data_IF_029560155813
#
_entry.id   IF_029560155813
#
_cell.length_a   1.000
_cell.length_b   1.000
_cell.length_c   1.000
_cell.angle_alpha   90.00
_cell.angle_beta   90.00
_cell.angle_gamma   90.00
#
_symmetry.space_group_name_H-M   'P 1'
#
loop_
_entity.id
_entity.type
_entity.pdbx_description
1 polymer ?
#
# COMPACT_ATOMS: atom_id res chain seq x y z
N UNK A 1 50.97 20.64 -21.56
CA UNK A 1 51.46 19.82 -20.82
C UNK A 1 50.71 20.01 -19.48
N UNK A 2 49.57 19.13 -18.92
CA UNK A 2 48.90 19.08 -17.61
C UNK A 2 47.49 20.27 -17.78
N UNK A 3 45.91 19.55 -17.90
CA UNK A 3 45.66 19.07 -16.75
C UNK A 3 45.54 20.18 -15.86
N UNK A 4 43.92 20.16 -15.04
CA UNK A 4 42.75 19.43 -15.05
C UNK A 4 41.69 20.50 -14.73
N UNK A 5 40.56 19.66 -15.22
CA UNK A 5 38.88 19.78 -14.96
C UNK A 5 38.95 20.07 -13.60
N UNK A 6 38.59 20.84 -12.91
CA UNK A 6 37.29 20.51 -11.85
C UNK A 6 36.35 21.46 -12.28
N UNK A 7 35.16 20.80 -12.24
CA UNK A 7 33.75 21.23 -12.21
C UNK A 7 33.39 21.39 -11.06
N UNK A 8 33.44 22.69 -10.25
CA UNK A 8 32.65 23.19 -9.22
C UNK A 8 31.58 22.30 -8.91
N UNK A 9 31.45 21.01 -8.28
CA UNK A 9 30.08 20.67 -7.93
C UNK A 9 29.27 21.74 -7.16
N UNK A 10 27.55 21.21 -8.01
CA UNK A 10 26.46 21.90 -7.65
C UNK A 10 26.62 21.13 -6.68
N UNK A 11 26.59 20.96 -5.45
CA UNK A 11 26.63 20.14 -4.38
C UNK A 11 25.17 20.39 -3.71
N UNK A 12 23.61 19.85 -4.50
CA UNK A 12 22.77 20.22 -3.71
C UNK A 12 22.47 19.83 -2.38
N UNK A 13 22.86 20.73 -1.66
CA UNK A 13 22.98 20.47 -0.34
C UNK A 13 21.64 19.84 -0.23
N UNK A 14 21.02 18.52 -0.05
CA UNK A 14 19.85 17.96 0.77
C UNK A 14 20.25 18.75 2.42
N UNK A 15 19.62 19.77 2.64
CA UNK A 15 18.83 20.23 3.77
C UNK A 15 18.39 19.58 4.05
N UNK A 16 18.51 19.10 5.39
CA UNK A 16 17.37 17.77 6.33
C UNK A 16 16.37 19.07 6.65
N UNK A 17 15.43 19.20 6.95
CA UNK A 17 14.50 20.45 7.30
C UNK A 17 15.07 20.63 8.75
N UNK A 18 16.00 21.26 8.89
CA UNK A 18 17.00 21.90 10.10
C UNK A 18 15.76 23.44 10.44
N UNK A 19 14.77 22.68 11.60
CA UNK A 19 14.45 23.79 12.48
C UNK A 19 15.32 24.69 13.14
N UNK A 20 15.25 25.94 12.59
CA UNK A 20 15.82 27.16 13.04
C UNK A 20 15.18 27.14 14.36
N UNK A 21 15.57 26.49 15.23
CA UNK A 21 15.22 26.61 16.83
C UNK A 21 16.03 27.87 17.51
N UNK A 22 16.98 28.89 16.72
CA UNK A 22 17.60 29.89 17.03
C UNK A 22 16.19 31.15 18.12
N UNK A 23 15.13 31.23 17.27
CA UNK A 23 14.23 32.27 17.94
C UNK A 23 13.31 31.97 18.86
N UNK A 24 13.25 30.54 19.23
CA UNK A 24 12.22 30.08 20.17
C UNK A 24 12.78 30.07 21.36
N UNK A 25 12.07 30.60 22.45
CA UNK A 25 12.29 30.50 23.92
C UNK A 25 12.42 29.15 24.51
N UNK A 26 12.82 28.44 25.50
CA UNK A 26 12.26 27.32 26.15
C UNK A 26 11.58 26.76 26.30
N UNK A 27 10.65 27.99 26.71
CA UNK A 27 8.90 27.34 26.97
C UNK A 27 8.14 27.20 25.89
N UNK A 28 8.81 28.38 25.05
CA UNK A 28 8.38 27.58 23.53
C UNK A 28 8.42 26.31 22.65
N UNK A 29 9.85 26.27 22.69
CA UNK A 29 10.26 25.23 22.06
C UNK A 29 9.91 24.12 22.86
N UNK A 30 9.76 23.79 24.37
CA UNK A 30 8.87 22.38 25.01
C UNK A 30 7.99 22.31 24.42
N UNK A 31 6.78 23.53 24.47
CA UNK A 31 5.86 23.29 23.74
C UNK A 31 5.56 22.95 22.53
N UNK A 32 6.69 23.52 21.11
CA UNK A 32 6.43 22.97 20.17
C UNK A 32 6.68 21.32 20.01
N UNK A 33 8.03 21.28 20.77
CA UNK A 33 8.13 19.37 21.14
C UNK A 33 6.82 18.89 21.18
N UNK A 34 6.36 19.10 22.40
CA UNK A 34 5.34 18.56 22.72
C UNK A 34 3.74 18.05 21.65
N UNK A 35 3.66 19.41 20.78
CA UNK A 35 2.63 19.33 19.97
C UNK A 35 3.20 18.63 18.90
N UNK A 36 4.58 18.55 18.65
CA UNK A 36 4.51 17.68 17.34
C UNK A 36 5.06 16.37 17.78
N UNK A 37 5.36 15.84 19.08
CA UNK A 37 5.06 14.64 19.81
C UNK A 37 3.41 13.98 19.66
N UNK A 38 2.64 14.71 20.10
CA UNK A 38 1.25 14.16 19.87
C UNK A 38 0.70 14.01 18.65
N UNK A 39 1.27 15.00 17.31
CA UNK A 39 1.08 15.00 16.43
C UNK A 39 1.28 13.51 15.76
N UNK A 40 2.48 13.44 15.91
CA UNK A 40 3.23 12.13 15.66
C UNK A 40 2.43 11.03 15.71
N UNK A 41 2.32 10.90 17.03
CA UNK A 41 1.65 10.10 17.67
C UNK A 41 0.09 9.52 17.37
N UNK A 42 -0.73 10.70 17.09
CA UNK A 42 -2.23 10.61 16.39
C UNK A 42 -1.73 10.09 14.47
N UNK A 43 -0.48 10.38 14.46
CA UNK A 43 -0.52 9.89 12.75
C UNK A 43 -0.07 9.01 13.00
N UNK A 44 0.05 8.29 13.84
CA UNK A 44 1.09 6.49 13.63
C UNK A 44 -0.04 5.39 14.14
N UNK A 45 -1.03 6.43 14.95
CA UNK A 45 -2.40 5.44 15.90
C UNK A 45 -3.03 5.55 14.10
N UNK A 46 -3.22 6.56 13.62
CA UNK A 46 -4.24 6.38 11.96
C UNK A 46 -3.25 5.25 11.15
N UNK A 47 -2.39 5.25 10.64
CA UNK A 47 -1.39 4.59 9.85
C UNK A 47 -1.74 3.09 10.32
N UNK A 48 -1.23 2.47 11.54
CA UNK A 48 -1.65 1.35 12.19
C UNK A 48 -3.04 0.85 12.11
N UNK A 49 -4.33 1.80 12.37
CA UNK A 49 -5.56 1.37 12.38
C UNK A 49 -5.93 1.18 10.93
N UNK A 50 -5.26 1.80 9.98
CA UNK A 50 -5.47 2.10 7.94
C UNK A 50 -4.98 0.59 7.46
N UNK A 51 -3.44 0.25 8.17
CA UNK A 51 -3.09 -1.04 7.51
C UNK A 51 -3.90 -1.87 8.38
N UNK A 52 -4.57 -2.51 9.84
CA UNK A 52 -5.27 -3.42 10.08
C UNK A 52 -6.75 -3.32 8.94
N UNK A 53 -6.91 -2.56 8.96
CA UNK A 53 -8.06 -2.48 7.74
C UNK A 53 -7.73 -2.36 6.30
N UNK A 54 -6.93 -2.50 5.79
CA UNK A 54 -6.21 -2.82 4.65
C UNK A 54 -5.49 -4.43 4.33
N UNK A 55 -5.28 -4.88 5.52
CA UNK A 55 -5.24 -6.08 5.70
C UNK A 55 -6.60 -7.15 6.36
N UNK A 56 -7.49 -6.24 6.87
CA UNK A 56 -9.05 -7.40 6.53
C UNK A 56 -9.61 -7.04 5.62
N UNK A 57 -9.30 -5.93 4.84
CA UNK A 57 -9.92 -5.91 3.40
C UNK A 57 -9.39 -6.81 2.72
N UNK A 58 -8.06 -7.08 2.76
CA UNK A 58 -7.28 -8.07 1.49
C UNK A 58 -7.98 -9.54 1.65
N UNK A 59 -7.68 -9.75 2.88
CA UNK A 59 -8.47 -11.34 3.91
C UNK A 59 -9.87 -11.21 3.29
N UNK A 60 -10.80 -10.62 3.13
CA UNK A 60 -12.27 -10.71 2.68
C UNK A 60 -12.02 -10.81 1.58
N UNK A 61 -10.98 -10.45 0.51
CA UNK A 61 -11.22 -10.62 -0.51
C UNK A 61 -10.47 -11.62 -1.30
N UNK A 62 -9.42 -12.90 -0.44
CA UNK A 62 -9.11 -13.57 -0.49
C UNK A 62 -9.56 -14.91 -0.25
N UNK A 63 -11.00 -14.65 0.67
CA UNK A 63 -11.87 -15.30 1.07
C UNK A 63 -13.02 -16.03 -0.12
N UNK A 64 -13.14 -14.58 -0.69
CA UNK A 64 -14.29 -14.56 -1.52
C UNK A 64 -13.80 -15.37 -3.35
N UNK A 65 -12.24 -15.28 -3.50
CA UNK A 65 -11.44 -15.74 -4.58
C UNK A 65 -11.91 -17.14 -4.23
N UNK A 66 -11.31 -17.70 -3.17
CA UNK A 66 -11.36 -19.03 -2.38
C UNK A 66 -13.06 -19.51 -2.75
N UNK A 67 -13.62 -18.77 -2.66
CA UNK A 67 -15.13 -19.57 -2.69
C UNK A 67 -15.55 -19.53 -4.48
N UNK A 68 -15.36 -18.71 -5.17
CA UNK A 68 -15.63 -18.45 -6.68
C UNK A 68 -14.47 -19.40 -7.30
N UNK A 69 -13.21 -19.60 -7.25
CA UNK A 69 -12.50 -20.77 -8.04
C UNK A 69 -12.91 -22.05 -7.90
N UNK A 70 -13.70 -22.72 -7.07
CA UNK A 70 -14.43 -23.71 -7.42
C UNK A 70 -15.94 -23.67 -8.26
N UNK A 71 -16.43 -22.77 -8.31
CA UNK A 71 -17.40 -22.39 -9.03
C UNK A 71 -17.26 -22.01 -10.47
N UNK A 72 -15.80 -21.67 -10.51
CA UNK A 72 -15.50 -21.18 -12.08
C UNK A 72 -15.25 -22.47 -12.56
N UNK A 73 -14.05 -23.54 -11.69
CA UNK A 73 -13.71 -25.03 -12.24
C UNK A 73 -14.89 -25.69 -12.47
N UNK A 74 -15.93 -25.86 -11.62
CA UNK A 74 -17.30 -26.49 -12.37
C UNK A 74 -17.96 -25.95 -13.40
N UNK A 75 -17.92 -24.65 -13.41
CA UNK A 75 -18.59 -24.58 -15.26
C UNK A 75 -17.32 -24.22 -16.36
N UNK A 76 -16.13 -24.47 -16.47
CA UNK A 76 -15.45 -24.82 -17.17
C UNK A 76 -14.63 -26.38 -17.30
N UNK A 77 -16.02 -27.46 -16.48
CA UNK A 77 -15.62 -28.95 -16.74
C UNK A 77 -15.65 -28.74 -17.54
N UNK A 78 -14.88 -30.04 -18.53
CA UNK A 78 -16.04 -30.51 -19.60
C UNK A 78 -17.36 -31.21 -19.64
N UNK A 79 -17.58 -31.80 -18.56
CA UNK A 79 -19.23 -32.18 -18.66
C UNK A 79 -19.77 -31.04 -19.37
N UNK A 80 -19.53 -29.99 -18.09
CA UNK A 80 -20.54 -28.61 -18.44
C UNK A 80 -20.35 -28.26 -20.02
N UNK A 81 -19.07 -28.18 -20.46
CA UNK A 81 -18.58 -27.33 -21.72
C UNK A 81 -18.93 -28.38 -22.74
N UNK A 82 -19.26 -29.37 -22.70
CA UNK A 82 -19.82 -30.04 -23.81
C UNK A 82 -21.41 -31.08 -23.41
N UNK A 83 -21.89 -30.77 -22.51
CA UNK A 83 -23.81 -30.69 -22.29
C UNK A 83 -24.26 -29.96 -23.87
N UNK A 84 -25.04 -30.61 -24.17
CA UNK A 84 -25.94 -30.19 -25.24
C UNK A 84 -26.91 -29.31 -24.90
N UNK A 85 -26.50 -28.90 -23.37
CA UNK A 85 -27.19 -27.72 -22.84
C UNK A 85 -26.03 -26.52 -22.44
N UNK A 86 -25.18 -26.24 -23.49
CA UNK A 86 -24.24 -25.11 -23.23
C UNK A 86 -24.85 -24.10 -23.95
N UNK A 87 -25.45 -23.36 -23.15
CA UNK A 87 -26.45 -22.32 -23.08
C UNK A 87 -25.71 -21.33 -23.56
N UNK A 88 -26.34 -19.98 -24.32
CA UNK A 88 -25.17 -18.82 -23.67
C UNK A 88 -25.52 -17.84 -22.44
N UNK A 89 -26.33 -18.50 -22.04
CA UNK A 89 -26.07 -18.23 -20.40
C UNK A 89 -24.69 -18.65 -19.69
N UNK A 90 -24.81 -19.63 -19.32
CA UNK A 90 -23.39 -20.39 -18.69
C UNK A 90 -21.95 -19.64 -19.28
N UNK A 91 -21.89 -19.42 -20.80
CA UNK A 91 -21.27 -18.52 -20.88
C UNK A 91 -20.77 -17.21 -20.60
N UNK A 92 -22.10 -16.41 -20.53
CA UNK A 92 -21.70 -15.22 -19.89
C UNK A 92 -21.99 -14.78 -18.62
N UNK A 93 -22.66 -15.81 -17.76
CA UNK A 93 -21.86 -15.95 -16.19
C UNK A 93 -20.71 -15.97 -16.09
N UNK A 94 -20.25 -17.52 -17.08
CA UNK A 94 -19.06 -17.71 -17.02
C UNK A 94 -17.58 -16.44 -17.18
N UNK A 95 -17.96 -15.38 -18.10
CA UNK A 95 -17.22 -14.39 -18.31
C UNK A 95 -17.32 -13.53 -17.35
N UNK A 96 -18.73 -13.48 -16.68
CA UNK A 96 -18.82 -12.52 -15.63
C UNK A 96 -18.20 -12.58 -14.95
N UNK A 97 -17.94 -13.92 -13.84
CA UNK A 97 -17.29 -14.80 -12.89
C UNK A 97 -15.91 -14.23 -13.39
N UNK A 98 -14.96 -14.72 -14.64
CA UNK A 98 -13.78 -14.03 -14.86
C UNK A 98 -13.54 -12.80 -14.31
N UNK A 99 -14.48 -11.47 -14.88
CA UNK A 99 -14.19 -10.17 -15.04
C UNK A 99 -14.28 -9.59 -13.44
N UNK A 100 -15.55 -10.52 -12.69
CA UNK A 100 -15.27 -9.87 -11.26
C UNK A 100 -13.99 -10.84 -10.31
N UNK A 101 -12.88 -11.88 -10.87
CA UNK A 101 -12.01 -12.44 -10.39
C UNK A 101 -10.89 -11.67 -10.78
N UNK A 102 -10.71 -11.20 -11.87
CA UNK A 102 -9.72 -10.03 -11.73
C UNK A 102 -9.84 -8.92 -11.40
N UNK A 103 -11.02 -8.58 -11.49
CA UNK A 103 -11.24 -7.07 -10.78
C UNK A 103 -10.68 -7.22 -8.93
N UNK A 104 -10.88 -8.56 -8.17
CA UNK A 104 -10.93 -8.67 -6.99
C UNK A 104 -9.50 -9.03 -6.81
N UNK A 105 -8.79 -10.04 -7.99
CA UNK A 105 -6.87 -9.89 -7.77
C UNK A 105 -6.40 -8.37 -7.89
N UNK A 106 -6.89 -7.86 -9.04
CA UNK A 106 -6.52 -6.32 -9.05
C UNK A 106 -6.48 -5.20 -7.69
N UNK A 107 -7.50 -5.45 -7.10
CA UNK A 107 -7.77 -5.03 -5.51
C UNK A 107 -6.63 -5.40 -4.67
N UNK A 108 -6.74 -6.70 -4.18
CA UNK A 108 -6.19 -7.61 -3.56
C UNK A 108 -4.47 -7.03 -4.05
N UNK A 109 -4.07 -6.78 -4.89
CA UNK A 109 -2.44 -6.25 -5.21
C UNK A 109 -2.37 -4.74 -4.91
N UNK A 110 -3.17 -4.48 -5.44
CA UNK A 110 -3.18 -2.68 -4.53
C UNK A 110 -3.24 -2.60 -3.10
N UNK A 111 -4.20 -3.33 -2.69
CA UNK A 111 -4.28 -3.35 -1.02
C UNK A 111 -2.77 -3.74 -0.42
N UNK A 112 -2.07 -4.72 -0.98
CA UNK A 112 -1.23 -5.52 -0.48
C UNK A 112 0.35 -4.59 -0.80
N UNK A 113 0.36 -3.99 -2.00
CA UNK A 113 1.05 -2.69 -1.96
C UNK A 113 1.21 -1.78 -1.01
N UNK A 114 -0.34 -0.98 -0.59
CA UNK A 114 -0.58 -0.30 0.24
C UNK A 114 -0.04 -0.67 1.23
N UNK A 115 -0.28 -1.84 1.89
CA UNK A 115 0.41 -2.65 3.46
C UNK A 115 1.87 -2.34 3.30
N UNK A 116 2.56 -2.74 2.16
CA UNK A 116 4.29 -2.85 2.18
C UNK A 116 4.41 -1.18 2.44
N UNK A 117 3.60 -0.10 1.79
CA UNK A 117 4.36 1.21 1.84
C UNK A 117 3.83 1.81 2.93
N UNK A 118 2.69 1.79 3.63
CA UNK A 118 2.80 1.86 4.74
C UNK A 118 3.65 1.29 6.26
N UNK A 119 3.91 -0.01 5.66
CA UNK A 119 4.90 -0.80 6.64
C UNK A 119 6.43 -0.19 5.96
N UNK A 120 6.71 0.69 4.95
CA UNK A 120 8.03 0.50 4.77
C UNK A 120 8.39 2.08 5.78
N UNK A 121 7.16 2.98 5.58
CA UNK A 121 7.44 4.10 6.00
C UNK A 121 7.31 4.15 7.74
N UNK A 122 6.44 3.37 8.17
CA UNK A 122 6.78 3.29 9.47
C UNK A 122 8.45 2.94 10.36
N UNK A 123 8.92 1.72 9.17
CA UNK A 123 10.28 1.20 9.58
C UNK A 123 11.52 2.65 9.26
N UNK A 124 10.57 3.10 8.19
CA UNK A 124 12.11 4.33 7.86
C UNK A 124 11.81 5.13 9.33
N UNK A 125 10.70 5.90 9.81
CA UNK A 125 10.34 6.19 11.33
C UNK A 125 11.48 5.83 11.99
N UNK A 126 11.71 4.28 13.01
CA UNK A 126 12.90 4.13 13.44
C UNK A 126 14.08 4.21 13.42
N UNK A 127 14.38 4.10 11.80
CA UNK A 127 16.03 4.34 11.51
C UNK A 127 16.39 5.46 11.37
N UNK A 128 15.77 6.55 11.81
CA UNK A 128 15.82 7.92 12.11
C UNK A 128 16.21 8.32 13.61
N UNK A 129 15.79 7.31 14.43
CA UNK A 129 15.75 7.85 15.90
C UNK A 129 17.30 7.58 16.82
N UNK A 130 18.11 6.55 16.03
CA UNK A 130 19.20 6.31 16.78
C UNK A 130 20.50 7.31 16.18
#
# INVERSE_FOLDING_TARGET
MGRDMQHSKNEAVKKAPCINAGDLTPSELREWIIHLANNAEIAGLATEHTLLKLQSAEHSLRSVLKDLEPRISFLVSDQIIHSEDHSSAIQEELATLNKVVGAIQGAQKAILSACSLLQQADCRGHLQAD
#
